data_IF_552111223446
#
_entry.id   IF_552111223446
#
_cell.length_a   1.000
_cell.length_b   1.000
_cell.length_c   1.000
_cell.angle_alpha   90.00
_cell.angle_beta   90.00
_cell.angle_gamma   90.00
#
_symmetry.space_group_name_H-M   'P 1'
#
loop_
_entity.id
_entity.type
_entity.pdbx_description
1 polymer ?
#
# COMPACT_ATOMS: atom_id res chain seq x y z
N UNK A 1 -22.56 -1.22 -11.51
CA UNK A 1 -22.36 0.51 -10.78
C UNK A 1 -20.53 -0.18 -9.17
N UNK A 2 -20.69 -0.50 -8.52
CA UNK A 2 -19.92 -0.78 -7.40
C UNK A 2 -18.63 -1.21 -8.45
N UNK A 3 -18.32 -2.20 -8.86
CA UNK A 3 -17.42 -2.69 -9.49
C UNK A 3 -16.52 -1.70 -10.44
N UNK A 4 -17.14 -0.65 -10.93
CA UNK A 4 -17.02 0.28 -11.45
C UNK A 4 -16.14 1.21 -10.65
N UNK A 5 -16.74 1.53 -9.70
CA UNK A 5 -16.25 2.55 -8.83
C UNK A 5 -15.20 2.39 -7.83
N UNK A 6 -14.71 1.23 -7.58
CA UNK A 6 -13.53 0.56 -7.11
C UNK A 6 -12.17 0.04 -8.05
N UNK A 7 -12.67 -0.07 -9.06
CA UNK A 7 -11.93 -0.53 -10.36
C UNK A 7 -10.80 1.43 -10.87
N UNK A 8 -12.23 2.39 -10.61
CA UNK A 8 -11.80 3.58 -11.39
C UNK A 8 -10.61 4.53 -9.87
N UNK A 9 -10.88 4.23 -9.01
CA UNK A 9 -10.28 4.27 -6.98
C UNK A 9 -8.98 3.47 -7.18
N UNK A 10 -9.18 2.38 -7.64
CA UNK A 10 -7.95 1.86 -7.91
C UNK A 10 -7.05 2.32 -8.70
N UNK A 11 -7.32 2.31 -10.15
CA UNK A 11 -6.50 2.75 -11.01
C UNK A 11 -6.44 4.21 -11.32
N UNK A 12 -6.62 5.10 -10.32
CA UNK A 12 -6.40 6.61 -10.02
C UNK A 12 -5.17 6.75 -9.44
N UNK A 13 -5.29 5.87 -7.89
CA UNK A 13 -4.68 5.58 -6.98
C UNK A 13 -3.07 4.97 -7.52
N UNK A 14 -3.41 4.10 -7.85
CA UNK A 14 -2.35 3.46 -9.13
C UNK A 14 -1.36 4.10 -9.46
N UNK A 15 -1.78 5.07 -10.74
CA UNK A 15 -1.10 5.81 -11.53
C UNK A 15 -0.17 7.51 -10.69
N UNK A 16 -1.59 8.06 -9.99
CA UNK A 16 -1.13 9.35 -8.98
C UNK A 16 -0.11 8.93 -7.84
N UNK A 17 -0.10 8.08 -6.92
CA UNK A 17 0.77 7.53 -5.66
C UNK A 17 2.22 8.08 -6.67
N UNK A 18 3.17 8.43 -6.28
CA UNK A 18 4.33 8.98 -5.77
C UNK A 18 5.02 7.76 -5.23
N UNK A 19 5.63 6.77 -5.77
CA UNK A 19 5.86 5.77 -5.38
C UNK A 19 7.61 6.44 -4.35
N UNK A 20 7.55 7.19 -4.58
CA UNK A 20 9.23 7.83 -3.96
C UNK A 20 9.21 7.74 -3.03
N UNK A 21 8.57 7.95 -1.42
CA UNK A 21 8.31 7.19 -0.33
C UNK A 21 8.43 5.59 -0.30
N UNK A 22 8.15 4.81 -1.22
CA UNK A 22 8.46 3.26 -0.81
C UNK A 22 9.82 2.62 -1.02
N UNK A 23 10.68 3.61 -1.56
CA UNK A 23 11.87 3.70 -1.59
C UNK A 23 11.87 3.04 -3.42
N UNK A 24 11.13 3.72 -4.08
CA UNK A 24 10.78 3.29 -5.47
C UNK A 24 10.35 1.72 -5.74
N UNK A 25 9.55 0.98 -4.65
CA UNK A 25 9.37 -0.30 -4.46
C UNK A 25 7.30 0.18 -5.00
N UNK A 26 6.73 -0.95 -5.75
CA UNK A 26 5.12 -0.74 -5.81
C UNK A 26 4.68 -0.88 -4.53
N UNK A 27 3.27 -0.09 -4.32
CA UNK A 27 3.16 -0.26 -2.45
C UNK A 27 2.64 -2.20 -2.27
N UNK A 28 2.34 -2.93 -3.25
CA UNK A 28 2.12 -4.28 -2.80
C UNK A 28 3.54 -4.73 -2.42
N UNK A 29 4.42 -4.58 -3.18
CA UNK A 29 5.99 -5.03 -2.22
C UNK A 29 6.62 -4.21 -1.26
N UNK A 30 6.07 -2.95 -0.98
CA UNK A 30 6.63 -2.54 0.20
C UNK A 30 5.39 -3.30 1.26
N UNK A 31 3.90 -3.60 1.08
CA UNK A 31 3.64 -4.20 1.89
C UNK A 31 3.72 -5.02 2.15
N UNK A 32 4.05 -6.13 1.32
CA UNK A 32 4.90 -7.35 1.59
C UNK A 32 6.35 -7.47 2.15
N UNK A 33 7.13 -6.29 2.27
CA UNK A 33 8.61 -6.24 3.43
C UNK A 33 7.46 -5.93 4.64
N UNK A 34 6.86 -4.94 4.61
CA UNK A 34 6.28 -4.45 5.66
C UNK A 34 5.62 -5.53 6.21
N UNK A 35 5.09 -6.26 6.41
CA UNK A 35 4.52 -7.73 6.62
C UNK A 35 6.09 -8.72 7.15
N UNK A 36 7.11 -8.75 6.49
CA UNK A 36 7.97 -9.32 6.76
C UNK A 36 8.89 -8.93 7.83
N UNK A 37 9.47 -7.61 8.03
CA UNK A 37 9.84 -7.07 8.98
C UNK A 37 9.21 -6.01 9.95
N UNK A 38 7.93 -6.08 10.16
CA UNK A 38 7.32 -5.25 11.21
C UNK A 38 7.67 -5.67 12.53
N UNK A 39 7.74 -5.07 13.44
CA UNK A 39 7.96 -5.34 14.50
C UNK A 39 7.27 -4.41 15.33
N UNK A 40 6.40 -5.29 16.39
CA UNK A 40 5.51 -4.79 17.73
C UNK A 40 6.17 -4.17 18.17
N UNK A 41 5.80 -2.51 18.50
CA UNK A 41 6.43 -1.43 18.56
C UNK A 41 5.18 -1.52 20.04
N UNK A 42 3.92 -1.76 20.44
CA UNK A 42 3.06 -1.46 21.31
C UNK A 42 2.89 -2.82 22.19
N UNK A 43 3.04 -2.93 23.52
CA UNK A 43 2.90 -3.85 24.36
C UNK A 43 1.09 -3.51 24.79
N UNK A 44 0.35 -4.19 25.00
CA UNK A 44 -1.13 -3.94 26.05
C UNK A 44 -0.79 -4.94 27.10
N UNK A 45 0.01 -5.01 27.37
CA UNK A 45 -0.31 -6.07 29.00
C UNK A 45 0.00 -4.71 30.16
#
# INVERSE_FOLDING_TARGET
AWQSVVGYIIRYYSQIRPHLYNGGLTPNESERLYWKTYKTVANFS
#
